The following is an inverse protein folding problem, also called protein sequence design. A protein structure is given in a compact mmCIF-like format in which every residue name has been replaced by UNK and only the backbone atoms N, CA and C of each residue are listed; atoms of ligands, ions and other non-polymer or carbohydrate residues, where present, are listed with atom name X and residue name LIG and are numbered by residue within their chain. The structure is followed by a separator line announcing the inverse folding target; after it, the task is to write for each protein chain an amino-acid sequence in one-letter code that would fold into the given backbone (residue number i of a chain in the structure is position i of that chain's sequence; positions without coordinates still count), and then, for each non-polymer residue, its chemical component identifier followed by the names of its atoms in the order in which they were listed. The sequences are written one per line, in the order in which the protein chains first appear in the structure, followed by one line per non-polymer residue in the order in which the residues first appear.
data_IF_865010966423
#
_entry.id   IF_865010966423
#
_cell.length_a   1.000
_cell.length_b   1.000
_cell.length_c   1.000
_cell.angle_alpha   90.00
_cell.angle_beta   90.00
_cell.angle_gamma   90.00
#
_symmetry.space_group_name_H-M   'P 1'
#
loop_
_entity.id
_entity.type
_entity.pdbx_description
1 polymer ?
#
# COMPACT_ATOMS: atom_id res chain seq x y z
N UNK A 1 8.54 -3.31 17.52
CA UNK A 1 8.85 -2.91 16.29
C UNK A 1 8.26 -1.71 15.63
N UNK A 2 8.89 -1.26 14.69
CA UNK A 2 7.96 0.11 13.85
C UNK A 2 7.40 -0.71 12.70
N UNK A 3 6.10 -0.55 13.31
CA UNK A 3 4.68 -1.00 12.03
C UNK A 3 4.79 -0.32 10.53
N UNK A 4 5.90 -0.97 9.83
CA UNK A 4 5.58 -0.82 8.25
C UNK A 4 3.76 0.63 8.58
N UNK A 5 4.84 1.23 7.27
CA UNK A 5 3.14 2.48 6.95
C UNK A 5 2.34 1.48 6.22
N UNK A 6 2.41 0.42 5.07
CA UNK A 6 1.78 -0.37 4.39
C UNK A 6 1.07 -1.21 5.47
N UNK A 7 1.61 -2.12 6.28
CA UNK A 7 0.75 -2.58 7.47
C UNK A 7 -0.48 -1.68 7.99
N UNK A 8 0.34 -0.36 8.33
CA UNK A 8 -1.48 0.16 8.81
C UNK A 8 -2.03 0.70 7.84
N UNK A 9 -1.85 1.38 6.68
CA UNK A 9 -2.74 1.29 5.63
C UNK A 9 -3.70 -0.02 5.38
N UNK A 10 -3.00 -1.15 5.34
CA UNK A 10 -3.98 -2.22 4.75
C UNK A 10 -4.73 -2.91 6.33
N UNK A 11 -4.37 -2.47 7.49
CA UNK A 11 -5.53 -2.45 8.48
C UNK A 11 -6.55 -1.44 8.39
N UNK A 12 -6.45 -0.01 8.33
CA UNK A 12 -7.62 1.04 8.45
C UNK A 12 -8.81 0.20 7.34
N UNK A 13 -7.69 -0.79 6.15
CA UNK A 13 -9.18 -0.63 5.35
C UNK A 13 -10.41 -1.81 5.98
N UNK A 14 -9.88 -2.62 6.42
CA UNK A 14 -10.61 -3.72 6.99
C UNK A 14 -11.30 -4.73 6.24
N UNK A 15 -10.98 -5.07 5.23
CA UNK A 15 -11.10 -6.31 4.36
C UNK A 15 -10.55 -7.53 4.13
N UNK A 16 -11.22 -8.76 3.92
CA UNK A 16 -10.54 -9.51 3.53
C UNK A 16 -9.55 -9.65 2.94
N UNK A 17 -9.36 -9.16 1.91
CA UNK A 17 -7.97 -8.65 1.08
C UNK A 17 -7.05 -8.02 1.70
N UNK A 18 -7.51 -6.95 2.15
CA UNK A 18 -6.53 -6.30 3.20
C UNK A 18 -5.64 -7.20 4.68
N UNK A 19 -6.63 -7.83 4.46
CA UNK A 19 -6.20 -8.86 5.74
C UNK A 19 -5.11 -9.91 4.92
N UNK A 20 -5.13 -10.17 4.08
CA UNK A 20 -4.37 -11.05 3.49
C UNK A 20 -3.45 -10.37 2.77
N UNK A 21 -3.29 -9.51 2.03
CA UNK A 21 -2.15 -8.74 1.94
C UNK A 21 -1.52 -7.93 2.94
N UNK A 22 -2.28 -8.06 4.26
CA UNK A 22 -1.26 -7.98 5.50
C UNK A 22 -0.60 -9.30 6.18
N UNK A 23 -1.40 -10.41 6.19
CA UNK A 23 -0.89 -11.82 6.26
C UNK A 23 0.34 -11.64 5.35
N UNK A 24 0.59 -11.68 4.15
CA UNK A 24 1.32 -11.88 3.05
C UNK A 24 2.71 -11.08 3.38
N UNK A 25 2.07 -9.57 3.75
CA UNK A 25 3.62 -8.77 3.88
C UNK A 25 4.30 -8.81 5.00
N UNK A 26 3.46 -9.34 6.56
CA UNK A 26 4.16 -10.05 7.15
C UNK A 26 4.71 -11.01 7.71
N UNK A 27 4.88 -11.80 6.37
CA UNK A 27 5.99 -13.37 6.52
C UNK A 27 7.10 -12.91 5.57
N UNK A 28 8.13 -13.07 6.15
CA UNK A 28 9.53 -12.41 5.10
C UNK A 28 9.43 -13.02 4.12
N UNK A 29 9.01 -14.59 3.80
CA UNK A 29 9.41 -15.64 2.68
C UNK A 29 8.03 -15.65 1.51
N UNK A 30 7.12 -14.61 2.11
CA UNK A 30 6.02 -14.01 0.53
C UNK A 30 6.33 -12.76 0.44
N UNK A 31 7.26 -11.91 1.11
CA UNK A 31 7.72 -10.52 0.64
C UNK A 31 8.22 -10.59 -0.90
N UNK A 32 7.15 -10.29 -1.84
CA UNK A 32 8.14 -10.78 -2.89
C UNK A 32 7.67 -9.01 -3.65
N UNK A 33 8.55 -8.59 -5.19
CA UNK A 33 8.19 -7.58 -5.61
C UNK A 33 6.39 -7.58 -6.25
N UNK A 34 5.98 -8.41 -6.52
CA UNK A 34 4.49 -8.76 -7.04
C UNK A 34 3.62 -8.37 -6.07
N UNK A 35 4.22 -8.53 -4.79
CA UNK A 35 2.99 -8.73 -3.56
C UNK A 35 3.04 -6.90 -3.13
N UNK A 36 4.42 -6.29 -3.44
CA UNK A 36 4.22 -4.63 -3.34
C UNK A 36 3.45 -4.04 -4.25
N UNK A 37 3.56 -4.66 -5.41
CA UNK A 37 2.54 -4.31 -6.80
C UNK A 37 0.97 -4.12 -6.70
N UNK A 38 0.57 -5.46 -6.18
CA UNK A 38 -0.50 -5.97 -5.08
C UNK A 38 -1.25 -5.21 -4.51
N UNK A 39 -0.32 -4.70 -3.36
CA UNK A 39 -0.76 -3.82 -1.99
C UNK A 39 -0.83 -2.44 -3.04
N UNK A 40 0.26 -2.07 -4.15
CA UNK A 40 -0.06 -0.44 -4.10
C UNK A 40 -1.67 -0.57 -5.10
N UNK A 41 -1.25 -1.46 -5.85
CA UNK A 41 -3.04 -1.57 -6.76
C UNK A 41 -4.07 -1.45 -5.96
N UNK A 42 -3.81 -2.10 -4.90
CA UNK A 42 -4.90 -2.43 -3.37
C UNK A 42 -5.39 -1.09 -3.24
N UNK A 43 -4.43 -0.32 -2.12
CA UNK A 43 -4.24 1.05 -1.95
C UNK A 43 -5.04 2.07 -2.29
N UNK A 44 -4.15 1.76 -3.29
CA UNK A 44 -4.96 3.14 -4.81
C UNK A 44 -6.73 2.99 -4.74
N UNK A 45 -6.65 1.73 -5.44
CA UNK A 45 -8.43 1.61 -5.31
C UNK A 45 -9.18 2.05 -3.96
N UNK A 46 -8.23 2.04 -2.64
CA UNK A 46 -8.89 2.22 -1.70
C UNK A 46 -8.74 3.74 -0.91
N UNK A 47 -8.04 4.48 -2.04
CA UNK A 47 -7.39 5.75 -1.20
C UNK A 47 -8.56 7.04 -0.66
N UNK A 48 -10.20 6.82 -1.60
CA UNK A 48 -11.03 7.57 -0.84
C UNK A 48 -11.38 6.67 0.37
N UNK A 49 -11.55 5.72 0.61
CA UNK A 49 -11.62 5.01 1.84
C UNK A 49 -10.79 5.28 2.89
N UNK A 50 -9.27 5.17 2.56
CA UNK A 50 -8.24 6.08 3.64
C UNK A 50 -8.44 7.26 3.85
N UNK A 51 -9.16 7.88 3.03
CA UNK A 51 -9.10 9.55 2.85
C UNK A 51 -10.03 9.69 3.67
N UNK A 52 -10.80 9.24 3.91
CA UNK A 52 -12.50 9.21 4.90
C UNK A 52 -11.93 8.76 6.02
N UNK A 53 -11.24 7.94 6.42
CA UNK A 53 -10.37 7.74 7.99
C UNK A 53 -9.52 8.89 8.33
N UNK A 54 -9.07 9.84 7.43
CA UNK A 54 -8.26 10.83 7.75
C UNK A 54 -9.03 12.13 8.74
N UNK A 55 -10.00 12.17 9.29
CA UNK A 55 -10.28 13.75 9.72
C UNK A 55 -9.58 13.46 11.38
N UNK A 56 -9.35 12.34 11.84
CA UNK A 56 -8.84 12.22 12.87
C UNK A 56 -7.08 11.80 13.23
N UNK A 57 -6.66 13.04 12.56
CA UNK A 57 -5.39 13.00 13.59
C UNK A 57 -3.83 12.52 13.12
N UNK A 58 -2.75 13.00 12.04
CA UNK A 58 -1.59 13.33 12.44
C UNK A 58 -0.61 12.37 11.88
N UNK A 59 -0.35 10.91 11.69
CA UNK A 59 0.20 10.18 11.02
C UNK A 59 0.16 9.84 9.90
N UNK A 60 -1.05 10.10 9.46
CA UNK A 60 -0.70 9.31 7.93
C UNK A 60 -0.72 10.72 6.53
N UNK A 61 -0.84 11.73 7.12
CA UNK A 61 -0.27 13.25 6.51
C UNK A 61 0.94 12.85 5.58
N UNK A 62 2.31 12.19 6.20
CA UNK A 62 3.24 12.19 5.32
C UNK A 62 3.57 11.45 4.57
N UNK A 63 2.84 10.24 5.04
CA UNK A 63 2.47 9.18 4.26
C UNK A 63 1.80 9.15 3.03
N UNK A 64 0.33 10.12 3.19
CA UNK A 64 -0.14 10.07 1.49
C UNK A 64 0.48 11.38 1.02
N UNK A 65 2.19 12.15 1.28
CA UNK A 65 2.75 12.67 0.39
C UNK A 65 3.59 11.67 0.32
N UNK A 66 4.27 11.04 0.88
CA UNK A 66 5.06 9.82 0.18
C UNK A 66 4.53 8.81 -0.60
N UNK A 67 3.17 8.49 -0.84
CA UNK A 67 2.91 7.76 -1.92
C UNK A 67 2.38 8.54 -3.19
N UNK A 68 2.32 10.11 -3.10
CA UNK A 68 2.58 10.66 -4.00
C UNK A 68 3.56 10.91 -4.63
N UNK A 69 4.94 10.96 -3.87
CA UNK A 69 6.43 10.50 -4.38
C UNK A 69 6.70 9.58 -4.67
N UNK A 70 6.19 8.27 -5.03
CA UNK A 70 6.35 7.27 -5.90
C UNK A 70 6.22 7.15 -7.52
N UNK A 71 6.90 7.51 -8.10
CA UNK A 71 6.84 7.45 -9.20
C UNK A 71 5.77 6.31 -9.92
N UNK A 72 4.72 6.67 -10.79
CA UNK A 72 4.10 5.71 -11.32
C UNK A 72 4.89 4.76 -11.93
N UNK A 73 5.35 3.51 -11.47
CA UNK A 73 6.20 2.56 -12.70
C UNK A 73 4.51 1.99 -13.53
N UNK A 74 4.56 3.15 -13.74
CA UNK A 74 4.18 2.49 -15.52
C UNK A 74 4.92 2.00 -16.54
N UNK A 75 4.30 0.81 -16.97
CA UNK A 75 5.09 -0.29 -17.60
C UNK A 75 5.92 0.38 -19.53
N UNK A 76 6.53 0.57 -19.59
CA UNK A 76 7.49 1.35 -20.46
C UNK A 76 8.79 0.84 -20.34
N UNK A 77 8.64 -0.30 -19.90
CA UNK A 77 10.15 -1.21 -20.75
C UNK A 77 9.59 -2.75 -21.31
N UNK A 78 8.55 -2.51 -22.20
CA UNK A 78 8.51 -3.70 -23.58
C UNK A 78 8.83 -3.21 -25.08
N UNK A 79 10.07 -2.01 -25.23
CA UNK A 79 10.51 -1.74 -26.42
C UNK A 79 12.07 -2.58 -26.42
N UNK A 80 12.62 -3.58 -26.35
CA UNK A 80 13.95 -4.22 -27.56
C UNK A 80 14.13 -5.37 -27.06
N UNK A 81 13.68 -6.14 -28.36
CA UNK A 81 15.21 -6.88 -29.13
C UNK A 81 14.60 -6.94 -30.27
#
# INVERSE_FOLDING_TARGET
MAQSVLEQLLEAIDTETGRNLLADLRDPERRSPQLYNAIGKYLERHKFTISRLQPDAGLLGELAAALDEVPDLTDEESTRH
#
